data_IF_916381136810
#
_entry.id   IF_916381136810
#
_cell.length_a   1.000
_cell.length_b   1.000
_cell.length_c   1.000
_cell.angle_alpha   90.00
_cell.angle_beta   90.00
_cell.angle_gamma   90.00
#
_symmetry.space_group_name_H-M   'P 1'
#
loop_
_entity.id
_entity.type
_entity.pdbx_description
1 polymer ?
#
# COMPACT_ATOMS: atom_id res chain seq x y z
N UNK A 1 -2.86 12.48 15.36
CA UNK A 1 -3.01 13.73 13.59
C UNK A 1 -4.47 13.63 13.78
N UNK A 2 -5.35 15.10 13.81
CA UNK A 2 -6.45 15.66 13.55
C UNK A 2 -6.88 15.14 12.04
N UNK A 3 -7.87 14.44 11.75
CA UNK A 3 -8.68 14.16 10.26
C UNK A 3 -8.71 15.88 9.22
N UNK A 4 -8.41 16.69 10.19
CA UNK A 4 -8.89 18.36 9.72
C UNK A 4 -7.92 18.64 8.78
N UNK A 5 -6.00 17.93 8.72
CA UNK A 5 -5.44 18.62 8.05
C UNK A 5 -4.47 18.23 6.74
N UNK A 6 -5.08 17.24 6.24
CA UNK A 6 -4.77 17.11 4.90
C UNK A 6 -5.95 17.25 3.46
N UNK A 7 -6.74 18.67 4.03
CA UNK A 7 -7.39 19.34 3.03
C UNK A 7 -6.82 20.48 2.22
N UNK A 8 -6.29 19.48 1.02
CA UNK A 8 -5.14 19.81 0.06
C UNK A 8 -3.62 20.39 0.20
N UNK A 9 -3.10 19.79 0.74
CA UNK A 9 -1.86 19.31 0.96
C UNK A 9 -1.50 18.49 -0.76
N UNK A 10 -0.94 18.79 -1.86
CA UNK A 10 -0.19 18.95 -2.77
C UNK A 10 0.74 18.12 -2.95
N UNK A 11 0.63 16.63 -3.85
CA UNK A 11 2.10 16.23 -3.66
C UNK A 11 2.88 16.75 -5.14
N UNK A 12 4.25 15.85 -5.13
CA UNK A 12 5.15 16.54 -6.01
C UNK A 12 4.37 16.17 -7.64
N UNK A 13 3.80 15.44 -7.72
CA UNK A 13 2.65 15.24 -8.48
C UNK A 13 1.32 15.81 -9.02
N UNK A 14 1.35 16.56 -7.88
CA UNK A 14 0.13 17.83 -8.27
C UNK A 14 -1.36 17.31 -7.80
N UNK A 15 -1.25 16.02 -7.31
CA UNK A 15 -2.09 15.18 -6.81
C UNK A 15 -2.47 15.56 -5.06
N UNK A 16 -3.50 15.99 -4.82
CA UNK A 16 -3.62 15.58 -3.22
C UNK A 16 -3.48 14.44 -2.45
N UNK A 17 -2.19 14.41 -1.69
CA UNK A 17 -1.73 13.81 -1.01
C UNK A 17 -2.54 12.34 -0.41
N UNK A 18 -3.63 12.72 -0.46
CA UNK A 18 -4.55 11.41 -0.13
C UNK A 18 -5.23 10.63 -1.08
N UNK A 19 -5.35 11.43 -2.25
CA UNK A 19 -5.71 10.76 -3.19
C UNK A 19 -4.62 9.91 -4.02
N UNK A 20 -3.22 10.77 -4.25
CA UNK A 20 -2.17 9.94 -4.30
C UNK A 20 -1.56 9.04 -3.62
N UNK A 21 -2.23 8.90 -2.43
CA UNK A 21 -1.77 7.71 -1.37
C UNK A 21 -2.88 6.63 -1.38
N UNK A 22 -4.35 6.82 -2.24
CA UNK A 22 -5.19 5.55 -2.27
C UNK A 22 -4.51 5.60 -3.51
N UNK A 23 -4.07 6.08 -4.80
CA UNK A 23 -3.80 5.22 -5.85
C UNK A 23 -2.37 4.52 -5.81
N UNK A 24 -1.74 4.99 -5.04
CA UNK A 24 -0.18 3.79 -4.60
C UNK A 24 -0.97 2.76 -4.28
N UNK A 25 -1.86 2.42 -3.98
CA UNK A 25 -2.60 0.73 -3.77
C UNK A 25 -3.61 0.40 -5.29
N UNK A 26 -4.03 1.36 -5.99
CA UNK A 26 -4.67 0.98 -6.84
C UNK A 26 -4.44 0.35 -7.99
N UNK A 27 -3.11 0.54 -8.35
CA UNK A 27 -2.21 -0.05 -9.14
C UNK A 27 -1.27 -1.03 -8.53
N UNK A 28 -1.73 -1.30 -7.64
CA UNK A 28 -0.91 -2.27 -6.71
C UNK A 28 0.43 -2.41 -6.72
N UNK A 29 1.64 -3.21 -6.80
CA UNK A 29 2.35 -2.74 -6.77
C UNK A 29 3.42 -1.62 -7.65
N UNK A 30 2.89 -1.76 -9.05
CA UNK A 30 3.33 -1.10 -9.51
C UNK A 30 3.09 0.45 -9.41
N UNK A 31 2.08 1.15 -9.04
CA UNK A 31 1.83 2.48 -8.86
C UNK A 31 2.54 3.02 -7.32
N UNK A 32 2.25 1.80 -6.30
CA UNK A 32 3.35 2.11 -5.31
C UNK A 32 4.48 2.54 -5.33
N UNK A 33 5.34 1.75 -6.65
CA UNK A 33 6.85 1.60 -7.09
C UNK A 33 6.95 3.06 -7.56
N UNK A 34 5.35 3.28 -8.71
CA UNK A 34 6.01 5.13 -9.53
C UNK A 34 5.69 5.48 -8.11
N UNK A 35 5.09 5.92 -7.56
CA UNK A 35 4.77 7.20 -6.88
C UNK A 35 5.93 6.62 -5.40
N UNK A 36 6.62 5.93 -4.66
CA UNK A 36 7.66 5.81 -4.15
C UNK A 36 8.96 6.69 -4.45
N UNK A 37 9.26 6.24 -5.98
CA UNK A 37 10.18 6.88 -6.66
C UNK A 37 10.02 8.66 -6.94
N UNK A 38 8.97 8.73 -7.91
CA UNK A 38 8.75 10.16 -7.99
C UNK A 38 8.04 10.67 -7.34
N UNK A 39 7.58 10.17 -6.13
CA UNK A 39 7.13 11.43 -4.88
C UNK A 39 8.64 12.20 -4.67
N UNK A 40 8.55 13.44 -4.30
CA UNK A 40 9.75 13.98 -3.43
C UNK A 40 9.26 15.01 -2.46
N UNK A 41 7.91 15.59 -2.44
CA UNK A 41 7.93 16.56 -1.31
C UNK A 41 6.87 15.89 -0.34
N UNK A 42 5.84 14.89 -0.31
CA UNK A 42 5.08 13.76 0.65
C UNK A 42 5.61 12.95 0.94
N UNK A 43 5.70 12.71 1.93
CA UNK A 43 6.35 11.83 3.10
C UNK A 43 5.04 10.49 2.94
N UNK A 44 3.90 11.22 2.50
CA UNK A 44 2.83 10.27 3.37
C UNK A 44 2.64 9.25 1.92
N UNK A 45 2.61 10.42 0.57
CA UNK A 45 3.06 9.73 -0.21
C UNK A 45 3.88 8.57 -0.78
N UNK A 46 5.22 8.94 -0.36
CA UNK A 46 6.19 7.97 -0.12
C UNK A 46 5.82 7.00 0.68
N UNK A 47 5.38 6.90 2.01
CA UNK A 47 4.94 5.79 3.15
C UNK A 47 3.96 4.38 1.77
N UNK A 48 2.81 5.39 1.63
CA UNK A 48 1.89 4.43 1.06
C UNK A 48 2.55 3.71 -0.17
N UNK A 49 2.79 4.38 -1.00
CA UNK A 49 3.85 3.97 -1.79
C UNK A 49 4.81 2.52 -1.69
N UNK A 50 5.65 2.66 -0.65
CA UNK A 50 6.73 1.78 -0.43
C UNK A 50 6.10 0.73 0.14
N UNK A 51 4.78 0.66 0.95
CA UNK A 51 4.01 0.09 1.62
C UNK A 51 2.72 -0.91 0.80
N UNK A 52 2.37 -0.24 -0.37
CA UNK A 52 1.90 -0.64 -1.40
C UNK A 52 2.93 -2.18 -2.08
N UNK A 53 4.15 -1.48 -2.76
CA UNK A 53 4.78 -2.31 -3.32
C UNK A 53 4.90 -3.58 -2.15
N UNK A 54 5.58 -3.41 -1.01
CA UNK A 54 6.13 -4.38 -0.22
C UNK A 54 5.08 -5.00 -0.03
N UNK A 55 3.81 -4.77 0.00
CA UNK A 55 2.67 -5.72 0.41
C UNK A 55 1.99 -6.81 -0.52
N UNK A 56 2.51 -6.28 -1.68
CA UNK A 56 1.48 -6.90 -3.52
C UNK A 56 3.16 -8.09 -3.82
N UNK A 57 4.29 -7.42 -3.50
CA UNK A 57 5.09 -8.08 -3.55
C UNK A 57 5.06 -9.56 -2.96
N UNK A 58 5.16 -9.41 -1.61
CA UNK A 58 5.13 -10.26 -0.67
C UNK A 58 3.98 -11.46 -0.83
N UNK A 59 2.63 -10.73 -0.59
CA UNK A 59 1.22 -11.63 -1.35
C UNK A 59 1.50 -12.55 -2.50
N UNK A 60 2.47 -11.67 -3.64
CA UNK A 60 2.74 -12.35 -4.94
C UNK A 60 3.56 -13.37 -4.49
N UNK A 61 4.43 -13.23 -3.95
CA UNK A 61 5.53 -14.96 -3.25
C UNK A 61 4.88 -15.35 -2.54
N UNK A 62 3.98 -15.28 -1.28
CA UNK A 62 3.26 -15.89 -0.77
C UNK A 62 1.92 -17.10 -1.54
N UNK A 63 1.84 -16.60 -2.49
CA UNK A 63 0.91 -17.08 -3.28
C UNK A 63 1.84 -18.22 -4.74
N UNK A 64 2.55 -17.81 -4.87
CA UNK A 64 3.58 -18.04 -5.84
C UNK A 64 3.99 -19.72 -4.78
N UNK A 65 4.66 -19.52 -3.35
CA UNK A 65 5.19 -20.92 -2.77
C UNK A 65 3.77 -21.76 -2.46
N UNK A 66 2.69 -21.22 -2.18
CA UNK A 66 1.71 -22.03 -1.57
C UNK A 66 0.86 -22.12 -3.10
N UNK A 67 1.21 -21.91 -3.98
CA UNK A 67 0.88 -22.49 -5.33
C UNK A 67 1.36 -23.70 -6.07
N UNK A 68 2.46 -24.37 -5.45
CA UNK A 68 3.11 -25.65 -5.40
C UNK A 68 2.73 -26.68 -4.84
N UNK A 69 1.76 -26.62 -3.82
CA UNK A 69 1.05 -27.36 -2.56
C UNK A 69 -0.21 -28.32 -3.40
N UNK A 70 -0.54 -29.43 -4.19
CA UNK A 70 -1.52 -30.14 -4.39
C UNK A 70 -2.78 -29.87 -3.31
N UNK A 71 -4.31 -29.87 -3.93
CA UNK A 71 -5.20 -29.83 -2.22
C UNK A 71 -5.35 -28.97 -1.55
N UNK A 72 -4.17 -28.81 -0.72
CA UNK A 72 -4.08 -28.04 0.14
C UNK A 72 -3.45 -26.53 -0.11
N UNK A 73 -3.35 -26.36 -1.46
CA UNK A 73 -3.01 -25.11 -1.88
C UNK A 73 -3.80 -24.12 -2.45
N UNK A 74 -4.81 -24.73 -2.98
CA UNK A 74 -6.47 -24.47 -3.04
C UNK A 74 -7.16 -23.84 -2.28
N UNK A 75 -7.91 -23.83 -1.29
CA UNK A 75 -8.90 -23.50 -0.06
C UNK A 75 -7.36 -22.38 0.45
N UNK A 76 -6.23 -22.81 0.39
CA UNK A 76 -5.66 -21.28 1.20
C UNK A 76 -5.00 -20.18 0.24
N UNK A 77 -5.14 -20.41 -0.81
CA UNK A 77 -5.35 -19.87 -1.78
C UNK A 77 -6.35 -18.70 -2.27
N UNK A 78 -7.55 -19.49 -1.86
CA UNK A 78 -9.03 -18.65 -2.05
C UNK A 78 -8.60 -18.08 -0.60
N UNK A 79 -8.60 -18.31 0.44
CA UNK A 79 -8.32 -17.88 1.73
C UNK A 79 -7.31 -16.13 1.73
N UNK A 80 -6.21 -16.86 1.43
CA UNK A 80 -5.35 -15.71 1.06
C UNK A 80 -6.17 -15.06 -0.12
N UNK A 81 -6.56 -14.75 -1.21
CA UNK A 81 -7.14 -13.78 -2.37
C UNK A 81 -8.35 -13.16 -1.47
N UNK A 82 -9.28 -13.82 -0.87
CA UNK A 82 -10.11 -13.07 -0.23
C UNK A 82 -9.71 -11.97 1.01
N UNK A 83 -8.96 -12.24 1.49
CA UNK A 83 -8.29 -11.57 2.66
C UNK A 83 -7.76 -10.02 2.51
N UNK A 84 -6.55 -10.83 0.72
CA UNK A 84 -5.96 -9.62 0.34
C UNK A 84 -6.62 -8.61 -0.52
N UNK A 85 -7.75 -8.94 -0.83
CA UNK A 85 -9.07 -8.38 -1.42
C UNK A 85 -9.29 -7.33 -0.27
N UNK A 86 -10.06 -8.08 0.72
CA UNK A 86 -10.50 -6.61 1.83
C UNK A 86 -9.26 -5.24 2.10
N UNK A 87 -8.33 -6.30 2.33
CA UNK A 87 -6.85 -5.88 2.69
C UNK A 87 -6.81 -4.43 2.22
N UNK A 88 -6.42 -4.75 0.75
CA UNK A 88 -6.48 -3.81 -0.39
C UNK A 88 -7.46 -2.75 -0.20
N UNK A 89 -9.01 -2.76 -0.53
CA UNK A 89 -9.88 -2.35 -0.13
C UNK A 89 -9.66 -1.58 1.43
N UNK A 90 -9.43 -2.01 1.98
CA UNK A 90 -9.19 -0.92 3.64
C UNK A 90 -7.99 0.10 3.62
N UNK A 91 -6.81 -0.78 3.03
CA UNK A 91 -5.42 0.35 2.46
C UNK A 91 -6.00 1.39 1.74
N UNK A 92 -6.58 1.46 0.80
CA UNK A 92 -7.25 2.37 -0.33
C UNK A 92 -8.00 3.58 1.02
N UNK A 93 -8.88 2.90 1.58
CA UNK A 93 -9.74 4.11 2.21
C UNK A 93 -9.09 4.85 3.38
N UNK A 94 -8.27 4.15 4.11
CA UNK A 94 -7.52 4.29 5.23
C UNK A 94 -6.36 5.56 4.56
N UNK A 95 -6.20 5.18 3.37
CA UNK A 95 -5.16 6.81 2.33
C UNK A 95 -5.74 7.66 2.25
N UNK A 96 -6.86 7.33 1.32
CA UNK A 96 -7.79 8.35 0.96
C UNK A 96 -8.67 9.31 2.36
N UNK A 97 -8.69 8.68 3.31
CA UNK A 97 -9.10 9.08 4.67
C UNK A 97 -7.97 9.98 5.23
N UNK A 98 -6.25 10.22 4.36
CA UNK A 98 -5.11 10.31 4.86
C UNK A 98 -4.69 9.77 6.22
N UNK A 99 -5.10 8.77 6.72
CA UNK A 99 -4.64 7.60 7.86
C UNK A 99 -3.24 6.86 7.43
N UNK A 100 -2.40 7.01 8.09
CA UNK A 100 -1.18 6.06 8.19
C UNK A 100 -1.66 4.79 8.89
N UNK A 101 -1.92 4.37 8.29
CA UNK A 101 -2.44 2.67 8.48
C UNK A 101 -1.19 1.31 8.42
N UNK A 102 -0.60 1.55 9.37
CA UNK A 102 0.63 0.73 9.13
C UNK A 102 0.66 -0.71 9.69
N UNK A 103 0.73 -1.65 8.10
CA UNK A 103 0.91 -3.18 8.16
C UNK A 103 2.22 -3.62 9.15
N UNK A 104 1.78 -4.67 10.10
CA UNK A 104 3.11 -5.74 10.51
C UNK A 104 4.36 -5.42 9.89
N UNK A 105 5.59 -5.05 10.32
CA UNK A 105 6.49 -5.30 9.67
C UNK A 105 6.80 -3.98 8.23
N UNK A 106 5.90 -3.99 7.38
CA UNK A 106 5.54 -3.75 6.93
C UNK A 106 5.82 -2.21 6.55
N UNK A 107 4.78 -1.25 7.62
CA UNK A 107 4.24 -0.14 7.67
C UNK A 107 5.79 0.11 8.41
N UNK A 108 6.21 -0.44 9.39
CA UNK A 108 7.93 0.07 10.39
C UNK A 108 8.69 0.52 9.10
N UNK A 109 9.11 -0.87 7.75
CA UNK A 109 9.97 -0.27 6.73
C UNK A 109 9.60 0.91 6.24
N UNK A 110 8.15 1.06 5.77
CA UNK A 110 7.84 2.36 4.70
C UNK A 110 7.99 3.55 5.75
N UNK A 111 7.62 3.56 6.79
CA UNK A 111 7.60 4.63 7.67
C UNK A 111 9.27 5.31 8.11
N UNK A 112 10.34 4.14 7.63
CA UNK A 112 11.65 4.53 8.02
C UNK A 112 12.21 5.08 6.88
N UNK A 113 11.77 4.40 5.37
CA UNK A 113 12.64 5.00 4.50
C UNK A 113 11.51 6.08 4.03
N UNK A 114 10.30 6.62 3.90
CA UNK A 114 9.66 7.78 3.65
C UNK A 114 9.96 9.04 4.11
N UNK A 115 11.50 8.73 5.27
CA UNK A 115 11.56 9.62 5.97
C UNK A 115 13.27 10.42 5.19
N UNK A 116 13.29 9.79 4.19
CA UNK A 116 14.38 10.02 3.46
C UNK A 116 14.17 10.53 1.56
#
# INVERSE_FOLDING_TARGET
MNHNNFNGQKSSTGLDENVAGMICYLGVFITGLVFFFMERDSRFVKFHGLQSTMLFISLSIVKSVFGWVPLLGSLVINAVNLLSFVLWIVMMVKAYNGEWFKLPVIGDIADRNAKL
#
